data_IF_433326999400
#
_entry.id   IF_433326999400
#
_cell.length_a   1.000
_cell.length_b   1.000
_cell.length_c   1.000
_cell.angle_alpha   90.00
_cell.angle_beta   90.00
_cell.angle_gamma   90.00
#
_symmetry.space_group_name_H-M   'P 1'
#
loop_
_entity.id
_entity.type
_entity.pdbx_description
1 polymer ?
#
# COMPACT_ATOMS: atom_id res chain seq x y z
N UNK A 1 -4.60 34.54 5.43
CA UNK A 1 -4.19 34.23 6.72
C UNK A 1 -4.97 34.12 8.14
N UNK A 2 -5.82 32.92 8.38
CA UNK A 2 -6.22 32.62 9.39
C UNK A 2 -6.24 31.86 10.15
N UNK A 3 -5.89 32.15 11.30
CA UNK A 3 -5.12 31.35 12.66
C UNK A 3 -6.23 30.42 13.32
N UNK A 4 -6.43 29.10 13.06
CA UNK A 4 -7.11 28.23 13.70
C UNK A 4 -6.35 27.82 15.16
N UNK A 5 -7.53 28.28 16.36
CA UNK A 5 -7.35 28.17 17.80
C UNK A 5 -7.54 26.77 17.98
N UNK A 6 -6.55 25.94 18.53
CA UNK A 6 -6.19 24.90 19.08
C UNK A 6 -7.24 24.94 20.47
N UNK A 7 -8.63 23.92 20.63
CA UNK A 7 -8.87 23.55 21.66
C UNK A 7 -8.40 22.74 22.53
N UNK A 8 -8.07 22.90 23.78
CA UNK A 8 -7.12 21.76 24.55
C UNK A 8 -8.83 21.58 25.27
N UNK A 9 -8.94 19.98 25.32
CA UNK A 9 -9.83 19.27 26.07
C UNK A 9 -9.16 17.79 27.19
N UNK A 10 -8.64 18.62 28.34
CA UNK A 10 -7.86 18.26 29.38
C UNK A 10 -9.56 17.34 30.16
N UNK A 11 -9.46 16.19 30.27
CA UNK A 11 -10.36 15.51 31.06
C UNK A 11 -9.98 14.48 32.25
N UNK A 12 -9.53 14.53 33.40
CA UNK A 12 -9.14 14.13 34.43
C UNK A 12 -9.97 12.87 35.04
N UNK A 13 -10.08 11.48 34.68
CA UNK A 13 -10.81 10.75 35.76
C UNK A 13 -9.96 9.94 36.58
N UNK A 14 -9.64 9.62 37.65
CA UNK A 14 -9.21 8.52 38.49
C UNK A 14 -9.97 7.37 39.24
N UNK A 15 -9.46 6.67 39.37
CA UNK A 15 -9.86 5.92 40.91
C UNK A 15 -10.33 4.47 39.56
N UNK A 16 -10.15 3.70 39.86
CA UNK A 16 -9.69 2.46 41.74
C UNK A 16 -9.33 1.63 41.62
N UNK A 17 -8.61 0.76 42.31
CA UNK A 17 -7.80 -0.77 42.24
C UNK A 17 -9.20 -1.91 42.71
N UNK A 18 -8.55 -3.02 42.52
CA UNK A 18 -9.25 -4.12 42.99
C UNK A 18 -8.44 -5.33 42.79
N UNK A 19 -7.29 -5.84 43.93
CA UNK A 19 -6.67 -7.32 44.29
C UNK A 19 -7.17 -8.05 44.43
N UNK A 20 -7.33 -9.14 43.49
CA UNK A 20 -7.81 -10.57 43.89
C UNK A 20 -6.95 -11.59 43.26
N UNK A 21 -5.72 -12.39 44.21
CA UNK A 21 -5.05 -13.23 43.71
C UNK A 21 -5.88 -14.49 44.42
N UNK A 22 -5.64 -15.83 44.04
CA UNK A 22 -5.77 -16.88 44.30
C UNK A 22 -5.29 -17.64 42.73
N UNK A 23 -3.99 -18.28 42.86
CA UNK A 23 -3.19 -19.19 43.82
C UNK A 23 -3.66 -20.98 43.52
N UNK A 24 -3.26 -22.10 42.48
CA UNK A 24 -2.93 -22.89 43.14
C UNK A 24 -2.11 -23.89 42.16
N UNK A 25 -1.32 -24.81 42.45
CA UNK A 25 -0.52 -26.07 41.96
C UNK A 25 -1.02 -26.96 41.80
N UNK A 26 -0.41 -27.75 40.62
CA UNK A 26 -0.08 -29.22 40.86
C UNK A 26 1.10 -29.76 39.73
N UNK A 27 1.82 -29.94 39.23
CA UNK A 27 2.85 -31.44 39.62
C UNK A 27 2.23 -32.21 39.09
N UNK A 28 3.27 -33.05 38.09
CA UNK A 28 3.35 -34.31 37.65
C UNK A 28 3.82 -34.68 36.20
N UNK A 29 5.25 -34.80 36.31
CA UNK A 29 6.05 -35.95 35.95
C UNK A 29 6.13 -36.70 34.64
N UNK A 30 7.14 -35.86 34.03
CA UNK A 30 8.35 -37.45 33.00
C UNK A 30 8.23 -37.82 32.14
N UNK A 31 8.53 -38.29 31.26
CA UNK A 31 9.55 -39.81 30.88
C UNK A 31 9.70 -39.16 29.42
N UNK A 32 11.44 -39.49 29.07
CA UNK A 32 11.86 -39.38 27.85
C UNK A 32 10.93 -40.48 26.72
N UNK A 33 11.35 -40.22 25.35
CA UNK A 33 12.49 -41.07 24.68
C UNK A 33 12.62 -40.35 23.04
N UNK A 34 13.76 -40.18 23.01
CA UNK A 34 15.10 -40.39 22.06
C UNK A 34 14.16 -40.04 20.38
N UNK A 35 15.09 -39.17 19.37
CA UNK A 35 15.46 -39.41 17.89
C UNK A 35 14.37 -39.36 16.56
N UNK A 36 14.46 -38.50 15.92
CA UNK A 36 14.77 -38.84 14.68
C UNK A 36 14.88 -37.41 13.44
N UNK A 37 15.84 -37.17 13.52
CA UNK A 37 16.30 -36.07 12.57
C UNK A 37 15.72 -35.83 11.21
N UNK A 38 15.03 -35.29 10.45
CA UNK A 38 14.46 -34.62 9.29
C UNK A 38 14.69 -33.64 8.66
N UNK A 39 15.70 -32.93 8.41
CA UNK A 39 15.32 -31.80 7.42
C UNK A 39 14.42 -31.87 6.45
N UNK A 40 13.47 -30.62 6.95
CA UNK A 40 12.41 -30.78 5.31
C UNK A 40 12.34 -28.75 5.58
N UNK A 41 13.10 -28.66 4.97
CA UNK A 41 12.83 -27.19 4.11
C UNK A 41 11.61 -26.76 4.11
N UNK A 42 10.81 -26.24 4.98
CA UNK A 42 9.43 -25.56 4.84
C UNK A 42 9.70 -23.72 4.18
N UNK A 43 9.19 -24.03 2.82
CA UNK A 43 9.01 -22.48 1.96
C UNK A 43 7.66 -22.03 3.09
N UNK A 44 8.15 -21.02 3.78
CA UNK A 44 6.75 -20.44 4.27
C UNK A 44 6.44 -19.39 2.74
N UNK A 45 5.55 -19.87 2.52
CA UNK A 45 4.56 -19.26 1.72
C UNK A 45 3.75 -18.65 2.37
N UNK A 46 3.97 -17.38 3.30
CA UNK A 46 2.95 -16.55 3.36
C UNK A 46 1.65 -16.27 2.32
N UNK A 47 0.87 -16.95 2.89
CA UNK A 47 -0.23 -16.64 2.50
C UNK A 47 -1.21 -15.67 3.54
N UNK A 48 -1.31 -14.55 2.92
CA UNK A 48 -1.67 -13.25 3.31
C UNK A 48 -3.04 -13.17 2.70
N UNK A 49 -3.87 -13.79 2.69
CA UNK A 49 -5.35 -13.43 2.60
C UNK A 49 -6.35 -12.13 2.26
N UNK A 50 -5.38 -11.05 1.37
CA UNK A 50 -5.75 -10.25 0.85
C UNK A 50 -6.94 -10.27 0.37
N UNK A 51 -8.04 -9.39 0.97
CA UNK A 51 -9.15 -9.46 0.27
C UNK A 51 -9.33 -8.79 -1.29
N UNK A 52 -8.66 -9.29 -1.98
CA UNK A 52 -8.33 -9.15 -3.56
C UNK A 52 -9.97 -8.02 -4.01
N UNK A 53 -10.07 -6.65 -4.35
CA UNK A 53 -10.68 -6.32 -5.44
C UNK A 53 -10.50 -6.92 -6.62
N UNK A 54 -11.89 -7.65 -7.30
CA UNK A 54 -11.96 -8.27 -8.66
C UNK A 54 -12.07 -7.35 -9.76
N UNK A 55 -11.89 -7.66 -10.79
CA UNK A 55 -12.30 -6.21 -11.96
C UNK A 55 -13.82 -5.85 -11.85
N UNK A 56 -14.65 -7.25 -11.58
CA UNK A 56 -15.97 -6.79 -11.93
C UNK A 56 -16.44 -5.89 -10.41
N UNK A 57 -15.74 -6.00 -9.41
CA UNK A 57 -16.20 -5.12 -8.18
C UNK A 57 -15.69 -3.21 -8.59
N UNK A 58 -15.00 -3.38 -9.52
CA UNK A 58 -14.32 -1.93 -10.13
C UNK A 58 -15.69 -1.30 -10.64
N UNK A 59 -16.37 0.08 -10.23
CA UNK A 59 -16.92 0.91 -11.14
C UNK A 59 -16.50 1.66 -12.09
N UNK A 60 -17.95 2.23 -12.74
CA UNK A 60 -17.40 2.27 -14.03
C UNK A 60 -16.91 4.50 -13.67
N UNK A 61 -15.76 4.63 -14.46
CA UNK A 61 -15.48 5.90 -13.95
C UNK A 61 -17.01 7.01 -14.57
N UNK A 62 -17.14 8.14 -13.11
CA UNK A 62 -18.20 8.61 -12.86
C UNK A 62 -17.87 10.03 -12.63
N UNK A 63 -17.09 10.58 -13.22
CA UNK A 63 -16.00 11.71 -12.78
C UNK A 63 -14.94 11.85 -11.69
N UNK A 64 -15.21 10.94 -10.72
CA UNK A 64 -14.06 10.74 -9.87
C UNK A 64 -13.06 9.77 -10.05
N UNK A 65 -11.97 10.21 -9.95
CA UNK A 65 -10.79 9.38 -10.14
C UNK A 65 -10.59 8.09 -8.96
N UNK A 66 -11.30 8.41 -8.14
CA UNK A 66 -11.11 7.74 -6.85
C UNK A 66 -12.26 7.02 -6.09
N UNK A 67 -12.68 5.96 -5.22
CA UNK A 67 -13.73 5.71 -4.70
C UNK A 67 -13.31 4.71 -3.34
N UNK A 68 -13.96 5.68 -2.48
CA UNK A 68 -13.58 4.18 -1.33
C UNK A 68 -14.18 3.30 -1.52
N UNK A 69 -13.58 2.25 -1.02
CA UNK A 69 -13.93 0.51 -0.83
C UNK A 69 -13.65 0.29 0.41
N UNK A 70 -14.54 -0.88 0.69
CA UNK A 70 -13.99 -1.71 1.95
C UNK A 70 -14.59 -0.59 3.29
N UNK A 71 -15.38 0.16 3.05
CA UNK A 71 -15.55 1.33 4.24
C UNK A 71 -14.42 2.43 4.56
N UNK A 72 -13.99 2.12 3.91
CA UNK A 72 -12.42 3.28 3.89
C UNK A 72 -11.54 2.39 4.77
N UNK A 73 -11.33 1.15 5.13
CA UNK A 73 -10.87 0.52 6.00
C UNK A 73 -9.83 -0.51 5.62
N UNK A 74 -8.40 0.14 5.59
CA UNK A 74 -7.48 -1.30 4.79
C UNK A 74 -7.13 -2.47 5.84
N UNK A 75 -7.43 -3.32 5.17
CA UNK A 75 -7.03 -5.12 5.14
C UNK A 75 -5.76 -5.04 5.56
N UNK A 76 -5.00 -4.53 6.89
CA UNK A 76 -4.15 -5.13 7.18
C UNK A 76 -4.36 -5.40 8.57
N UNK A 77 -3.74 -6.88 9.15
CA UNK A 77 -3.72 -7.41 10.63
C UNK A 77 -2.97 -6.62 11.45
N UNK A 78 -3.15 -7.05 12.97
CA UNK A 78 -1.71 -6.72 13.95
C UNK A 78 -1.01 -7.42 13.27
N UNK A 79 -0.48 -8.63 12.53
CA UNK A 79 0.71 -9.14 12.21
C UNK A 79 1.33 -8.54 11.24
N UNK A 80 0.95 -7.55 10.84
CA UNK A 80 1.46 -6.87 9.43
C UNK A 80 2.16 -5.37 9.91
N UNK A 81 1.71 -5.27 11.40
CA UNK A 81 2.28 -4.27 11.94
C UNK A 81 3.62 -3.97 12.65
N UNK A 82 4.61 -3.36 11.47
CA UNK A 82 5.76 -3.34 12.12
C UNK A 82 6.61 -1.96 11.93
N UNK A 83 6.81 -1.57 12.62
CA UNK A 83 8.46 -0.10 12.32
C UNK A 83 9.29 -0.25 11.76
N UNK A 84 10.17 -1.81 11.26
CA UNK A 84 10.86 -2.26 10.05
C UNK A 84 10.81 -2.10 9.27
N UNK A 85 11.09 -0.50 8.53
CA UNK A 85 11.25 -0.70 7.16
C UNK A 85 11.43 -1.32 5.69
N UNK A 86 10.80 -1.82 4.86
CA UNK A 86 10.85 -2.08 4.11
C UNK A 86 9.91 -2.22 2.74
N UNK A 87 10.40 -2.81 1.84
CA UNK A 87 10.01 -2.94 0.60
C UNK A 87 9.56 -4.27 0.06
N UNK A 88 8.58 -4.75 -0.73
CA UNK A 88 8.08 -6.09 -1.87
C UNK A 88 7.49 -5.92 -2.69
N UNK A 89 7.76 -6.74 -3.55
CA UNK A 89 7.17 -6.53 -5.25
C UNK A 89 7.29 -8.11 -5.18
N UNK A 90 5.63 -8.44 -5.78
CA UNK A 90 4.79 -9.32 -6.15
C UNK A 90 5.88 -10.27 -7.41
N UNK A 91 6.44 -11.19 -7.90
CA UNK A 91 6.54 -11.59 -9.28
C UNK A 91 5.18 -11.29 -10.39
N UNK A 92 6.02 -10.78 -11.19
CA UNK A 92 4.94 -10.77 -12.55
C UNK A 92 4.05 -11.83 -12.61
N UNK A 93 2.51 -11.64 -13.21
CA UNK A 93 1.92 -12.81 -13.45
C UNK A 93 2.75 -13.48 -15.33
N UNK A 94 1.80 -14.72 -15.37
CA UNK A 94 2.02 -14.88 -16.87
C UNK A 94 2.30 -14.40 -18.15
N UNK A 95 1.43 -13.08 -18.02
CA UNK A 95 1.37 -11.95 -19.14
C UNK A 95 2.14 -10.74 -18.92
N UNK A 96 2.99 -11.42 -17.39
CA UNK A 96 4.05 -10.28 -17.21
C UNK A 96 3.72 -8.89 -16.46
N UNK A 97 2.62 -8.85 -15.74
CA UNK A 97 1.74 -8.10 -15.46
C UNK A 97 2.26 -7.72 -13.85
N UNK A 98 2.42 -6.75 -13.32
CA UNK A 98 2.50 -6.23 -12.26
C UNK A 98 1.70 -7.01 -11.44
N UNK A 99 1.61 -7.15 -10.36
CA UNK A 99 1.42 -7.79 -8.93
C UNK A 99 1.31 -6.80 -7.51
N UNK A 100 0.79 -7.25 -6.41
CA UNK A 100 1.06 -6.45 -5.05
C UNK A 100 2.33 -5.98 -5.04
N UNK A 101 2.42 -4.68 -4.90
CA UNK A 101 3.74 -4.08 -4.34
C UNK A 101 3.10 -3.87 -2.74
N UNK A 102 4.22 -3.76 -2.08
CA UNK A 102 3.94 -3.35 -0.11
C UNK A 102 5.22 -3.03 -0.22
N UNK A 103 4.74 -2.08 0.76
CA UNK A 103 5.83 -1.14 1.68
C UNK A 103 5.84 -1.09 3.45
N UNK A 104 6.52 -0.98 4.05
CA UNK A 104 6.28 -0.59 5.13
C UNK A 104 7.25 0.75 4.87
N UNK A 105 6.50 2.38 4.60
CA UNK A 105 7.46 3.59 4.52
C UNK A 105 7.59 3.83 5.77
N UNK A 106 9.12 4.19 6.02
CA UNK A 106 9.93 5.04 7.07
C UNK A 106 10.63 5.72 6.27
N UNK A 107 10.90 7.04 7.18
CA UNK A 107 12.04 8.33 6.90
C UNK A 107 13.42 7.29 6.54
N UNK A 108 13.76 6.37 6.82
CA UNK A 108 15.13 5.53 6.25
C UNK A 108 15.26 5.54 5.46
N UNK A 109 14.18 4.88 4.29
CA UNK A 109 14.11 4.28 2.85
C UNK A 109 14.20 5.24 2.07
N UNK A 110 13.17 6.71 2.36
CA UNK A 110 12.87 7.67 1.33
C UNK A 110 14.00 7.82 0.77
N UNK A 111 13.83 8.67 -0.75
CA UNK A 111 15.13 9.01 -1.52
C UNK A 111 15.70 9.98 -0.88
N UNK A 112 17.01 10.01 -0.43
CA UNK A 112 17.57 11.60 -0.56
C UNK A 112 18.60 11.96 -1.69
N UNK A 113 18.26 11.63 -2.84
CA UNK A 113 18.74 12.17 -4.50
C UNK A 113 17.68 12.10 -5.51
N UNK A 114 17.86 12.89 -6.36
CA UNK A 114 16.94 13.11 -7.53
C UNK A 114 16.92 11.69 -8.87
N UNK A 115 15.20 11.51 -8.46
CA UNK A 115 14.43 10.62 -8.95
C UNK A 115 15.15 10.33 -10.56
N UNK A 116 16.09 9.00 -10.71
CA UNK A 116 16.48 8.50 -12.48
C UNK A 116 15.74 8.50 -13.29
N UNK A 117 15.92 8.54 -14.51
CA UNK A 117 15.28 7.82 -15.43
C UNK A 117 14.97 6.52 -15.51
N UNK A 118 13.43 6.27 -16.11
CA UNK A 118 12.50 5.09 -16.45
C UNK A 118 12.17 4.61 -17.71
N UNK A 119 12.17 5.15 -18.47
CA UNK A 119 12.22 5.17 -20.16
C UNK A 119 12.48 3.95 -20.51
N UNK A 120 13.71 3.12 -19.93
CA UNK A 120 14.01 1.74 -20.20
C UNK A 120 13.10 0.74 -20.13
N UNK A 121 12.27 1.10 -19.21
CA UNK A 121 11.00 -0.05 -18.35
C UNK A 121 9.98 0.14 -19.27
N UNK A 122 9.74 -0.80 -19.93
CA UNK A 122 8.37 -0.95 -20.93
C UNK A 122 7.16 -1.65 -20.39
N UNK A 123 6.35 -1.64 -19.23
CA UNK A 123 5.26 -1.96 -18.51
C UNK A 123 4.23 -2.91 -19.51
N UNK A 124 3.59 -4.08 -18.98
CA UNK A 124 2.63 -4.11 -20.07
C UNK A 124 1.39 -3.37 -21.10
N UNK A 125 0.98 -3.50 -21.95
CA UNK A 125 0.36 -2.47 -22.73
C UNK A 125 1.23 -1.25 -22.99
N UNK A 126 2.62 -0.78 -22.97
CA UNK A 126 3.41 0.48 -23.05
C UNK A 126 3.51 0.68 -24.51
N UNK A 127 2.21 2.10 -24.79
CA UNK A 127 2.79 2.44 -26.12
C UNK A 127 2.86 3.85 -26.08
N UNK A 128 3.14 4.72 -26.99
CA UNK A 128 3.09 6.21 -27.05
C UNK A 128 2.44 6.64 -28.09
N UNK A 129 1.23 7.25 -26.75
CA UNK A 129 -0.09 7.79 -27.86
C UNK A 129 0.48 9.68 -27.58
N UNK A 130 -0.36 10.40 -27.80
CA UNK A 130 -0.07 11.76 -27.91
C UNK A 130 -1.55 12.37 -28.26
N UNK A 131 -1.90 13.31 -27.82
CA UNK A 131 -2.95 14.38 -27.49
C UNK A 131 -2.87 15.56 -27.42
N UNK A 132 -3.30 16.75 -28.13
CA UNK A 132 -2.97 17.93 -27.73
C UNK A 132 -3.83 18.45 -26.60
N UNK A 133 -4.97 17.84 -26.13
CA UNK A 133 -5.55 17.90 -25.19
C UNK A 133 -5.75 17.66 -23.85
N UNK A 134 -4.02 16.71 -23.83
CA UNK A 134 -3.29 15.98 -22.58
C UNK A 134 -2.44 16.93 -22.18
N UNK A 135 -2.53 17.33 -20.81
CA UNK A 135 -1.40 18.10 -20.27
C UNK A 135 0.27 16.77 -20.25
N UNK A 136 0.75 17.78 -20.60
CA UNK A 136 2.10 17.34 -21.56
C UNK A 136 1.94 16.50 -22.78
N UNK A 137 1.17 16.29 -23.37
CA UNK A 137 0.87 15.13 -24.12
C UNK A 137 1.06 14.34 -24.69
N UNK A 138 1.33 13.63 -23.78
CA UNK A 138 1.34 11.73 -23.55
C UNK A 138 0.62 11.42 -22.67
N UNK A 139 -0.50 10.46 -23.10
CA UNK A 139 -1.62 10.03 -22.68
C UNK A 139 -1.26 8.89 -21.29
N UNK A 140 -0.28 8.04 -21.75
CA UNK A 140 0.22 7.04 -20.88
C UNK A 140 1.68 7.35 -19.91
N UNK A 141 1.62 7.32 -18.52
CA UNK A 141 2.84 7.63 -17.73
C UNK A 141 2.84 6.18 -17.55
N UNK A 142 3.97 5.89 -17.42
CA UNK A 142 4.63 4.93 -16.19
C UNK A 142 4.31 5.16 -14.97
N UNK A 143 3.22 4.31 -14.45
CA UNK A 143 2.78 4.34 -13.07
C UNK A 143 3.77 3.70 -11.95
N UNK A 144 4.02 4.43 -11.66
CA UNK A 144 5.08 3.74 -9.72
C UNK A 144 3.84 3.31 -8.87
N UNK A 145 3.47 1.70 -8.61
CA UNK A 145 2.80 1.71 -7.49
C UNK A 145 3.40 1.82 -5.95
N UNK A 146 4.66 1.68 -6.10
CA UNK A 146 5.30 2.29 -4.88
C UNK A 146 5.79 3.38 -5.32
N UNK A 147 5.37 4.85 -4.89
CA UNK A 147 5.90 5.96 -5.68
C UNK A 147 7.25 6.16 -5.02
N UNK A 148 8.37 6.67 -6.16
CA UNK A 148 9.92 6.67 -5.35
C UNK A 148 10.07 8.10 -4.65
N UNK A 149 8.79 8.71 -4.30
CA UNK A 149 9.21 9.56 -2.97
C UNK A 149 9.00 9.12 -1.70
N UNK A 150 8.42 7.58 -1.62
CA UNK A 150 8.11 6.75 -0.94
C UNK A 150 9.73 5.56 -0.13
N UNK A 151 9.56 4.95 -1.35
CA UNK A 151 11.01 4.17 -1.10
C UNK A 151 12.31 4.50 -1.34
N UNK A 152 12.17 5.06 -2.55
CA UNK A 152 13.22 5.59 -3.85
C UNK A 152 13.53 4.67 -4.85
N UNK A 153 12.71 3.36 -5.05
CA UNK A 153 12.57 2.52 -5.98
C UNK A 153 12.75 3.09 -7.15
N UNK A 154 13.09 3.07 -8.20
CA UNK A 154 13.17 3.90 -9.30
C UNK A 154 12.64 2.82 -10.63
N UNK A 155 13.51 2.18 -11.09
CA UNK A 155 13.61 1.47 -12.58
C UNK A 155 12.89 0.24 -12.47
N UNK A 156 12.01 -0.51 -11.49
CA UNK A 156 11.53 -1.82 -11.44
C UNK A 156 10.60 -1.91 -11.81
N UNK A 157 10.87 -3.61 -12.37
CA UNK A 157 9.87 -3.88 -13.67
C UNK A 157 8.46 -4.40 -13.04
N UNK A 158 8.75 -4.84 -11.67
CA UNK A 158 7.42 -5.24 -10.48
C UNK A 158 6.84 -4.32 -9.95
N UNK A 159 7.59 -2.49 -10.07
CA UNK A 159 6.65 -1.64 -9.76
C UNK A 159 6.20 -0.25 -10.65
N UNK A 160 6.49 -0.92 -12.38
CA UNK A 160 5.86 -0.09 -13.14
C UNK A 160 4.52 -0.14 -13.90
N UNK A 161 3.63 0.28 -13.82
CA UNK A 161 2.22 -0.03 -14.62
C UNK A 161 2.30 1.05 -15.60
N UNK A 162 1.77 0.51 -17.02
CA UNK A 162 0.77 1.50 -17.85
C UNK A 162 -0.41 2.11 -17.19
N UNK A 163 -0.37 3.38 -17.09
CA UNK A 163 -1.60 3.90 -16.32
C UNK A 163 -1.77 5.48 -17.52
N UNK A 164 -2.87 6.30 -17.47
CA UNK A 164 -3.02 7.71 -18.44
C UNK A 164 -2.41 8.33 -16.93
N UNK A 165 -1.92 9.52 -17.91
CA UNK A 165 -1.76 11.06 -17.02
C UNK A 165 -2.38 11.20 -15.81
N UNK A 166 -3.51 11.40 -15.84
CA UNK A 166 -4.76 11.91 -14.93
C UNK A 166 -4.81 10.43 -13.81
N UNK A 167 -4.37 9.50 -14.38
CA UNK A 167 -4.82 8.38 -13.50
C UNK A 167 -3.37 8.57 -12.13
N UNK A 168 -2.24 8.64 -12.81
CA UNK A 168 -1.33 8.66 -12.30
C UNK A 168 -0.78 9.95 -11.34
N UNK A 169 -1.78 11.25 -11.74
CA UNK A 169 -1.34 12.45 -11.26
C UNK A 169 -2.75 13.01 -10.67
N UNK A 170 -3.56 12.65 -10.73
CA UNK A 170 -5.12 13.02 -10.29
C UNK A 170 -5.61 11.53 -9.79
N UNK A 171 -5.39 10.83 -9.74
CA UNK A 171 -5.83 9.37 -9.01
C UNK A 171 -5.03 9.12 -8.05
N UNK A 172 -3.56 9.03 -8.11
CA UNK A 172 -2.83 8.21 -7.23
C UNK A 172 -2.00 8.54 -6.11
N UNK A 173 -1.10 9.86 -6.97
CA UNK A 173 -0.70 11.17 -6.79
C UNK A 173 -1.05 11.95 -5.13
N UNK A 174 -2.44 12.04 -5.26
CA UNK A 174 -2.87 12.91 -4.05
C UNK A 174 -2.43 11.53 -2.36
N UNK A 175 -2.69 10.66 -2.66
CA UNK A 175 -2.72 9.44 -1.50
C UNK A 175 -1.23 9.28 -1.56
N UNK A 176 -0.56 9.33 -2.20
CA UNK A 176 0.76 9.14 -2.21
C UNK A 176 1.35 9.83 -1.36
N UNK A 177 0.97 11.70 -1.69
CA UNK A 177 1.65 12.98 -0.82
C UNK A 177 1.58 12.76 0.62
N UNK A 178 0.34 12.06 0.95
CA UNK A 178 -0.74 12.09 2.45
C UNK A 178 0.47 11.05 3.06
N UNK A 179 0.73 9.92 2.53
CA UNK A 179 1.68 8.74 2.69
C UNK A 179 3.19 9.88 3.30
N UNK A 180 3.35 10.39 2.22
CA UNK A 180 4.86 10.90 2.38
C UNK A 180 5.10 12.11 3.35
N UNK A 181 3.79 12.75 3.81
CA UNK A 181 3.87 13.68 4.18
C UNK A 181 3.69 13.32 5.46
N UNK A 182 2.93 12.26 5.88
CA UNK A 182 3.06 11.96 7.51
C UNK A 182 4.21 11.49 7.88
N UNK A 183 4.95 10.39 6.95
CA UNK A 183 6.06 10.21 7.14
C UNK A 183 7.40 11.30 7.53
N UNK A 184 7.28 12.27 6.57
CA UNK A 184 8.24 12.94 7.06
C UNK A 184 8.06 14.32 8.02
N UNK A 185 6.32 14.42 8.43
CA UNK A 185 5.89 15.54 9.69
C UNK A 185 6.69 14.47 10.91
N UNK A 186 5.53 13.17 10.96
CA UNK A 186 5.49 12.13 11.98
C UNK A 186 6.97 12.00 12.65
N UNK A 187 7.74 11.17 12.03
CA UNK A 187 9.01 10.35 11.57
C UNK A 187 8.11 9.07 11.98
N UNK A 188 7.09 8.64 12.30
CA UNK A 188 5.95 7.23 11.91
C UNK A 188 6.00 6.57 10.85
N UNK A 189 5.85 5.08 10.70
CA UNK A 189 5.78 4.54 9.78
C UNK A 189 4.29 4.56 9.31
N UNK A 190 4.28 3.88 7.94
CA UNK A 190 3.10 3.52 6.95
C UNK A 190 3.37 2.07 6.61
N UNK A 191 2.21 1.13 6.67
CA UNK A 191 2.15 -0.06 5.77
C UNK A 191 1.18 0.71 4.68
N UNK A 192 2.13 0.50 3.56
CA UNK A 192 1.16 0.98 2.31
C UNK A 192 1.29 -0.47 1.62
N UNK A 193 0.45 -0.59 0.53
CA UNK A 193 0.02 -1.24 -0.29
C UNK A 193 -0.39 -1.05 -1.59
N UNK A 194 -0.49 -1.55 -2.90
CA UNK A 194 -0.93 -1.06 -4.14
C UNK A 194 -1.29 -2.74 -4.94
N UNK A 195 -2.39 -2.96 -5.47
CA UNK A 195 -2.80 -3.82 -5.59
C UNK A 195 -3.53 -3.52 -7.41
N UNK A 196 -2.44 -3.42 -8.25
CA UNK A 196 -3.24 -3.30 -9.68
C UNK A 196 -4.14 -4.73 -10.12
N UNK A 197 -5.41 -4.53 -10.50
CA UNK A 197 -6.30 -4.94 -11.15
C UNK A 197 -6.65 -5.06 -12.33
N UNK A 198 -6.42 -6.45 -13.03
CA UNK A 198 -6.78 -6.16 -14.27
C UNK A 198 -7.85 -7.13 -14.41
N UNK A 199 -8.81 -6.90 -15.74
CA UNK A 199 -9.85 -7.22 -16.85
C UNK A 199 -9.12 -8.60 -17.29
N UNK A 200 -9.65 -9.73 -17.30
CA UNK A 200 -8.82 -10.91 -18.43
C UNK A 200 -7.64 -10.89 -18.53
N UNK A 201 -7.50 -10.76 -19.86
CA UNK A 201 -6.00 -10.81 -20.48
C UNK A 201 -6.00 -9.30 -20.66
N UNK A 202 -6.05 -8.70 -20.32
CA UNK A 202 -5.64 -7.21 -20.79
C UNK A 202 -4.03 -6.83 -19.79
N UNK A 203 -3.61 -6.13 -20.75
CA UNK A 203 -1.97 -5.65 -19.97
C UNK A 203 -1.88 -4.41 -19.79
N UNK A 204 -3.17 -3.67 -19.52
CA UNK A 204 -3.26 -2.38 -18.59
C UNK A 204 -4.56 -2.70 -17.38
N UNK A 205 -4.24 -2.16 -16.40
CA UNK A 205 -4.99 -2.12 -15.45
C UNK A 205 -5.76 -1.05 -15.48
N UNK A 206 -6.90 -2.24 -14.82
CA UNK A 206 -8.82 -1.51 -15.01
C UNK A 206 -8.68 -0.64 -14.09
N UNK A 207 -7.95 -1.07 -12.68
CA UNK A 207 -7.80 0.30 -11.28
C UNK A 207 -6.79 -0.67 -11.00
N UNK A 208 -5.90 0.28 -9.96
CA UNK A 208 -5.27 0.31 -8.94
C UNK A 208 -5.84 0.40 -7.41
N UNK A 209 -5.95 -0.76 -6.74
CA UNK A 209 -6.44 -0.23 -4.91
C UNK A 209 -5.29 -0.17 -4.48
N UNK A 210 -5.24 0.68 -3.49
CA UNK A 210 -4.50 1.64 -2.38
C UNK A 210 -4.67 1.64 -1.41
N UNK A 211 -4.28 1.08 -0.43
CA UNK A 211 -4.38 0.65 1.08
C UNK A 211 -3.12 1.55 1.75
N UNK A 212 -3.20 2.08 3.15
CA UNK A 212 -2.34 2.64 3.63
C UNK A 212 -3.08 2.47 5.62
N UNK A 213 -2.18 2.54 5.84
CA UNK A 213 -2.39 2.36 7.49
C UNK A 213 -0.88 3.37 8.08
N UNK A 214 -1.38 3.96 9.18
CA UNK A 214 -0.38 4.55 10.07
C UNK A 214 0.33 3.25 11.31
N UNK A 215 1.22 2.92 11.47
CA UNK A 215 1.68 2.04 12.26
C UNK A 215 1.77 1.73 14.06
N UNK A 216 2.27 3.22 14.37
CA UNK A 216 2.71 3.38 15.82
C UNK A 216 1.14 3.39 16.24
N UNK A 217 0.09 3.95 15.57
CA UNK A 217 -1.00 4.55 16.33
C UNK A 217 -2.29 3.58 15.46
N UNK A 218 -2.11 2.44 14.65
CA UNK A 218 -2.55 1.75 14.57
C UNK A 218 -4.04 2.40 13.49
N UNK A 219 -3.63 3.26 13.02
CA UNK A 219 -4.49 4.01 12.07
C UNK A 219 -5.43 4.66 12.89
N UNK A 220 -4.92 4.83 13.97
CA UNK A 220 -5.99 6.29 14.67
C UNK A 220 -6.01 7.74 13.85
N UNK A 221 -4.70 7.70 13.43
CA UNK A 221 -4.43 8.87 12.77
C UNK A 221 -4.78 9.30 11.40
N UNK A 222 -4.52 10.68 10.81
CA UNK A 222 -4.88 10.51 9.34
C UNK A 222 -4.59 9.77 8.42
N UNK A 223 -3.63 8.76 8.67
CA UNK A 223 -3.40 7.82 7.32
C UNK A 223 -3.67 6.49 7.96
N UNK A 224 -5.33 6.07 7.20
CA UNK A 224 -5.95 5.27 7.67
C UNK A 224 -7.03 5.37 6.23
N UNK A 225 -6.48 4.55 5.03
CA UNK A 225 -7.68 4.49 3.87
C UNK A 225 -7.28 3.48 3.07
N UNK A 226 -8.60 2.90 2.26
CA UNK A 226 -8.68 1.97 1.17
C UNK A 226 -9.37 2.68 0.15
N UNK A 227 -8.55 2.90 -1.09
CA UNK A 227 -9.64 4.02 -2.53
C UNK A 227 -9.26 2.75 -3.71
N UNK A 228 -9.80 2.77 -4.13
CA UNK A 228 -9.62 2.26 -5.80
C UNK A 228 -9.32 3.63 -6.53
N UNK A 229 -8.45 3.70 -7.69
CA UNK A 229 -7.99 4.35 -8.06
C UNK A 229 -8.72 3.61 -9.61
N UNK A 230 -9.41 4.84 -10.63
CA UNK A 230 -10.06 4.25 -12.04
C UNK A 230 -9.52 4.72 -12.85
N UNK A 231 -9.02 4.27 -13.96
CA UNK A 231 -8.70 4.63 -15.10
C UNK A 231 -9.92 5.55 -15.61
N UNK A 232 -9.24 6.76 -16.44
CA UNK A 232 -9.45 7.46 -17.22
C UNK A 232 -9.66 7.40 -18.61
N UNK A 233 -10.77 6.71 -19.38
CA UNK A 233 -10.71 5.97 -20.42
C UNK A 233 -10.53 7.43 -21.46
N UNK A 234 -9.58 7.88 -21.94
CA UNK A 234 -9.45 9.21 -22.90
C UNK A 234 -11.19 8.97 -23.54
N UNK A 235 -12.12 10.62 -23.75
CA UNK A 235 -12.78 10.69 -24.46
C UNK A 235 -12.30 10.84 -25.72
N UNK A 236 -12.18 10.31 -26.57
CA UNK A 236 -11.52 10.32 -27.99
C UNK A 236 -12.61 10.74 -29.12
#
# INVERSE_FOLDING_TARGET
MMRVTKKLYALLIAGMMAVSLVGCQSTGNSSNDESTQNEQSSKGSTNSSTKSVSSDNIPDFSGNMTVAVDNNDPDFTSKDLTTKSYESYSRLDSEGRCQVAEACVGKDIMPKGKRGAIGMVKPTGWHTAKYDNVDGKYLYNRCHLIAYQLTGENANNKNLITGTRSFNVDGMLPYEEMVGDYVRETGNHVLYRVTPVFDGDDLVAKGVQMEAMSVEDKGEDTVSYTHLTLPTTPYV
#
